data_IF_685947189586
#
_entry.id   IF_685947189586
#
_cell.length_a   1.000
_cell.length_b   1.000
_cell.length_c   1.000
_cell.angle_alpha   90.00
_cell.angle_beta   90.00
_cell.angle_gamma   90.00
#
_symmetry.space_group_name_H-M   'P 1'
#
loop_
_entity.id
_entity.type
_entity.pdbx_description
1 polymer ?
#
# COMPACT_ATOMS: atom_id res chain seq x y z
N UNK A 1 -11.39 -9.28 30.18
CA UNK A 1 -11.44 -8.99 28.77
C UNK A 1 -10.36 -8.17 28.74
N UNK A 2 -8.96 -8.86 27.86
CA UNK A 2 -7.85 -7.55 27.72
C UNK A 2 -8.31 -7.41 26.03
N UNK A 3 -8.69 -5.99 26.35
CA UNK A 3 -8.74 -5.65 25.03
C UNK A 3 -7.46 -5.86 23.80
N UNK A 4 -7.44 -6.02 23.09
CA UNK A 4 -6.22 -6.06 21.91
C UNK A 4 -5.69 -4.48 21.39
N UNK A 5 -4.62 -4.51 21.72
CA UNK A 5 -4.17 -3.08 21.35
C UNK A 5 -4.95 -3.17 19.59
N UNK A 6 -5.67 -1.95 19.95
CA UNK A 6 -6.28 -1.47 17.83
C UNK A 6 -5.04 -0.83 17.51
N UNK A 7 -4.27 -1.48 16.37
CA UNK A 7 -3.18 -0.60 16.11
C UNK A 7 -3.80 0.71 15.08
N UNK A 8 -3.24 1.39 15.88
CA UNK A 8 -3.06 3.03 15.30
C UNK A 8 -2.81 2.71 13.59
N UNK A 9 -3.82 2.36 12.89
CA UNK A 9 -3.65 2.88 11.50
C UNK A 9 -2.73 3.90 11.08
N UNK A 10 -2.05 4.43 10.57
CA UNK A 10 -1.24 5.65 10.05
C UNK A 10 -2.61 6.44 9.24
N UNK A 11 -3.06 7.08 9.75
CA UNK A 11 -4.52 8.28 8.83
C UNK A 11 -3.67 9.00 7.27
N UNK A 12 -4.81 8.81 6.36
CA UNK A 12 -4.09 9.41 5.28
C UNK A 12 -3.47 8.28 4.35
N UNK A 13 -2.67 7.38 5.04
CA UNK A 13 -1.90 6.40 3.79
C UNK A 13 -2.59 5.66 2.82
N UNK A 14 -3.79 5.08 3.08
CA UNK A 14 -4.85 4.64 2.19
C UNK A 14 -5.10 5.45 1.53
N UNK A 15 -5.62 6.95 1.44
CA UNK A 15 -5.81 7.82 0.75
C UNK A 15 -4.44 7.58 -0.40
N UNK A 16 -3.71 7.96 0.21
CA UNK A 16 -2.33 8.25 -1.10
C UNK A 16 -1.79 7.11 -2.12
N UNK A 17 -2.67 5.75 -1.49
CA UNK A 17 -2.55 4.50 -2.35
C UNK A 17 -3.42 4.69 -2.78
N UNK A 18 -4.81 5.01 -2.81
CA UNK A 18 -6.03 5.32 -3.71
C UNK A 18 -5.73 6.10 -4.77
N UNK A 19 -4.82 7.25 -4.65
CA UNK A 19 -4.51 8.31 -5.74
C UNK A 19 -3.14 7.93 -6.73
N UNK A 20 -2.49 7.32 -5.97
CA UNK A 20 -1.78 6.49 -6.61
C UNK A 20 -2.25 5.29 -7.87
N UNK A 21 -2.91 4.05 -6.97
CA UNK A 21 -3.64 3.59 -8.15
C UNK A 21 -4.60 3.80 -8.70
N UNK A 22 -5.26 5.06 -8.57
CA UNK A 22 -6.40 5.86 -9.27
C UNK A 22 -5.58 6.56 -11.02
N UNK A 23 -3.82 6.57 -10.58
CA UNK A 23 -3.55 7.59 -11.25
C UNK A 23 -2.71 6.28 -12.53
N UNK A 24 -2.27 5.49 -11.66
CA UNK A 24 -1.78 3.68 -12.69
C UNK A 24 -2.51 3.67 -14.14
N UNK A 25 -4.51 3.83 -12.98
CA UNK A 25 -5.15 3.65 -14.52
C UNK A 25 -5.48 4.69 -15.51
N UNK A 26 -5.12 5.85 -15.47
CA UNK A 26 -4.92 6.98 -15.72
C UNK A 26 -4.15 6.55 -16.39
N UNK A 27 -2.92 6.80 -16.26
CA UNK A 27 -1.70 6.82 -17.22
C UNK A 27 -1.70 5.59 -18.07
N UNK A 28 -2.44 4.30 -17.87
CA UNK A 28 -2.53 3.12 -18.71
C UNK A 28 -3.59 3.13 -20.18
N UNK A 29 -5.02 4.10 -19.59
CA UNK A 29 -5.72 4.66 -20.52
C UNK A 29 -4.55 5.66 -21.35
N UNK A 30 -4.16 6.66 -20.95
CA UNK A 30 -2.82 7.62 -21.76
C UNK A 30 -2.23 6.94 -22.76
N UNK A 31 -1.52 5.47 -22.58
CA UNK A 31 -0.60 5.30 -22.43
C UNK A 31 -1.11 4.27 -24.01
N UNK A 32 -1.56 3.80 -23.48
CA UNK A 32 -2.61 2.25 -24.59
C UNK A 32 -3.59 3.21 -25.71
N UNK A 33 -3.83 4.37 -25.36
CA UNK A 33 -4.74 5.19 -26.96
C UNK A 33 -3.75 6.16 -27.87
N UNK A 34 -2.22 6.22 -27.15
CA UNK A 34 -1.72 7.65 -27.61
C UNK A 34 -0.21 6.51 -28.04
N UNK A 35 0.32 5.72 -29.18
CA UNK A 35 1.19 5.31 -29.68
C UNK A 35 2.47 6.22 -29.43
N UNK A 36 3.61 6.10 -29.30
CA UNK A 36 5.09 6.30 -29.47
C UNK A 36 5.74 6.62 -27.69
N UNK A 37 5.06 6.30 -26.93
CA UNK A 37 5.59 6.75 -25.74
C UNK A 37 7.41 6.24 -25.44
N UNK A 38 8.22 7.27 -25.05
CA UNK A 38 7.62 8.36 -24.18
C UNK A 38 7.30 9.53 -25.29
N UNK A 39 7.73 9.81 -26.60
CA UNK A 39 7.30 10.58 -27.51
C UNK A 39 6.02 10.97 -28.57
N UNK A 40 5.15 10.45 -27.17
CA UNK A 40 3.79 10.32 -28.01
C UNK A 40 3.18 10.96 -28.74
N UNK A 41 1.67 11.12 -29.79
CA UNK A 41 1.22 11.36 -30.71
C UNK A 41 0.21 12.49 -29.34
N UNK A 42 -0.13 12.22 -28.20
CA UNK A 42 -0.64 13.05 -26.91
C UNK A 42 -0.83 14.40 -27.23
N UNK A 43 -1.94 15.07 -27.14
CA UNK A 43 -1.66 16.78 -26.48
C UNK A 43 -1.18 17.10 -25.73
N UNK A 44 -0.22 18.26 -25.58
CA UNK A 44 0.50 18.43 -24.73
C UNK A 44 0.00 18.63 -22.96
N UNK A 45 -1.37 19.10 -22.83
CA UNK A 45 -2.17 19.56 -21.93
C UNK A 45 -2.18 17.40 -20.97
N UNK A 46 -2.09 16.89 -22.16
CA UNK A 46 -1.97 15.47 -21.33
C UNK A 46 -0.84 14.56 -20.39
N UNK A 47 0.08 15.55 -20.99
CA UNK A 47 1.42 15.17 -20.65
C UNK A 47 1.99 14.65 -19.16
N UNK A 48 1.04 15.50 -18.12
CA UNK A 48 1.19 15.34 -16.94
C UNK A 48 0.86 13.59 -16.36
N UNK A 49 0.09 12.96 -17.62
CA UNK A 49 -0.28 11.40 -17.02
C UNK A 49 0.72 10.69 -17.67
N UNK A 50 1.51 11.07 -18.58
CA UNK A 50 2.72 10.28 -18.83
C UNK A 50 3.51 9.81 -17.84
N UNK A 51 3.94 9.88 -16.17
CA UNK A 51 4.76 10.27 -15.19
C UNK A 51 3.70 8.92 -14.13
N UNK A 52 3.12 7.37 -15.06
CA UNK A 52 2.74 6.77 -14.36
C UNK A 52 3.52 5.65 -13.57
N UNK A 53 4.81 6.02 -14.09
CA UNK A 53 5.93 5.06 -13.30
C UNK A 53 6.10 5.82 -12.17
N UNK A 54 5.80 6.98 -12.32
CA UNK A 54 6.60 7.22 -10.25
C UNK A 54 5.15 7.11 -9.54
N UNK A 55 4.20 6.89 -9.90
CA UNK A 55 3.20 6.05 -9.12
C UNK A 55 3.62 4.87 -8.37
N UNK A 56 4.16 4.04 -9.01
CA UNK A 56 4.69 2.76 -8.68
C UNK A 56 6.21 3.06 -8.01
N UNK A 57 6.91 4.30 -7.87
CA UNK A 57 7.86 4.38 -7.13
C UNK A 57 7.11 4.40 -6.07
N UNK A 58 5.83 5.34 -5.97
CA UNK A 58 5.57 6.09 -5.07
C UNK A 58 5.01 4.44 -3.97
N UNK A 59 4.78 3.73 -4.53
CA UNK A 59 3.74 2.57 -3.81
C UNK A 59 5.32 1.35 -3.37
N UNK A 60 6.55 1.57 -3.85
CA UNK A 60 7.42 0.64 -3.53
C UNK A 60 7.79 1.74 -1.83
N UNK A 61 8.58 3.04 -2.47
CA UNK A 61 8.20 4.03 -1.00
C UNK A 61 7.65 3.43 0.11
N UNK A 62 5.81 3.67 -0.21
CA UNK A 62 4.94 3.96 0.48
C UNK A 62 5.26 1.86 0.78
N UNK A 63 5.75 0.98 0.37
CA UNK A 63 5.62 -0.54 0.73
C UNK A 63 6.75 -0.10 1.96
N UNK A 64 8.19 0.20 1.46
CA UNK A 64 9.36 0.19 2.58
C UNK A 64 8.92 0.76 3.89
N UNK A 65 7.93 2.04 3.59
CA UNK A 65 7.71 2.90 4.59
C UNK A 65 6.97 2.11 5.66
N UNK A 66 5.80 1.65 5.08
CA UNK A 66 4.69 1.26 5.51
C UNK A 66 5.04 -0.59 6.46
N UNK A 67 5.92 -1.12 5.99
CA UNK A 67 6.71 -2.00 6.45
C UNK A 67 7.52 -1.67 7.36
N UNK A 68 7.90 -0.99 7.82
CA UNK A 68 8.89 -0.56 9.00
C UNK A 68 8.26 0.16 10.19
N UNK A 69 7.35 0.79 10.35
CA UNK A 69 6.64 1.03 11.10
C UNK A 69 6.29 0.48 12.55
N UNK A 70 5.95 -0.72 12.25
CA UNK A 70 6.23 -1.83 13.49
C UNK A 70 7.86 -1.96 14.09
N UNK A 71 8.22 -2.59 13.16
CA UNK A 71 10.30 -2.57 13.63
C UNK A 71 10.10 -1.00 14.21
N UNK A 72 10.10 0.33 13.45
CA UNK A 72 10.70 1.22 13.98
C UNK A 72 10.47 1.33 15.57
N UNK A 73 9.12 1.50 16.03
CA UNK A 73 8.27 1.89 17.26
C UNK A 73 8.99 0.43 18.25
N UNK A 74 9.40 -0.33 17.54
CA UNK A 74 10.07 -1.64 18.62
C UNK A 74 11.37 -1.86 18.67
N UNK A 75 12.28 -1.16 18.11
CA UNK A 75 13.64 -0.58 17.72
C UNK A 75 14.34 -1.41 16.15
N UNK A 76 13.54 -1.55 15.83
CA UNK A 76 14.27 -1.89 14.72
C UNK A 76 14.08 -3.80 14.17
N UNK A 77 13.50 -4.15 15.82
CA UNK A 77 13.34 -5.56 15.80
C UNK A 77 12.62 -6.42 14.80
N UNK A 78 12.78 -7.55 14.46
CA UNK A 78 11.67 -8.39 13.20
C UNK A 78 11.26 -9.17 14.58
N UNK A 79 9.62 -9.35 13.74
CA UNK A 79 9.07 -10.64 14.77
C UNK A 79 9.30 -11.75 13.51
N UNK A 80 9.88 -13.05 13.92
CA UNK A 80 10.34 -13.79 13.25
C UNK A 80 10.48 -14.03 11.50
N UNK A 81 11.19 -14.26 10.96
CA UNK A 81 11.14 -14.10 9.61
C UNK A 81 9.96 -14.85 8.97
N UNK A 82 10.07 -16.51 9.24
CA UNK A 82 9.26 -17.28 9.13
C UNK A 82 7.78 -16.59 9.11
N UNK A 83 7.39 -16.37 10.61
CA UNK A 83 6.04 -15.80 10.29
C UNK A 83 5.86 -14.41 9.27
N UNK A 84 6.65 -13.64 9.52
CA UNK A 84 6.70 -12.52 8.32
C UNK A 84 6.44 -12.40 7.12
N UNK A 85 7.14 -13.74 6.08
CA UNK A 85 6.99 -14.25 4.94
C UNK A 85 5.78 -15.05 5.08
N UNK A 86 5.33 -15.78 6.02
CA UNK A 86 3.99 -16.37 5.91
C UNK A 86 2.89 -15.43 5.66
N UNK A 87 2.78 -14.22 6.56
CA UNK A 87 1.95 -13.45 6.19
C UNK A 87 1.92 -12.44 5.18
N UNK A 88 3.22 -12.22 4.66
CA UNK A 88 3.13 -11.51 3.04
C UNK A 88 3.02 -12.01 2.34
N UNK A 89 2.93 -13.30 1.96
CA UNK A 89 2.77 -14.35 0.88
C UNK A 89 1.43 -14.47 1.14
N UNK A 90 0.61 -15.23 2.30
CA UNK A 90 -0.37 -14.82 2.54
C UNK A 90 -1.46 -14.21 2.34
N UNK A 91 -1.20 -12.48 2.05
CA UNK A 91 -2.01 -11.57 1.51
C UNK A 91 -1.35 -10.65 0.30
N UNK A 92 -0.94 -11.73 -0.45
CA UNK A 92 -0.45 -10.71 -1.67
C UNK A 92 -0.35 -12.55 -3.01
N UNK A 93 -0.14 -13.68 -2.57
CA UNK A 93 -0.14 -14.27 -3.52
C UNK A 93 -1.77 -14.82 -3.80
N UNK A 94 -2.67 -15.02 -2.80
CA UNK A 94 -4.03 -15.41 -3.57
C UNK A 94 -4.98 -14.33 -4.27
N UNK A 95 -4.46 -12.98 -4.09
CA UNK A 95 -5.39 -11.95 -5.02
C UNK A 95 -4.42 -11.80 -6.18
N UNK A 96 -2.95 -12.10 -6.12
CA UNK A 96 -2.23 -11.74 -7.24
C UNK A 96 -2.38 -13.08 -8.45
N UNK A 97 -2.56 -14.44 -7.73
CA UNK A 97 -2.88 -15.56 -8.39
C UNK A 97 -4.41 -15.47 -9.29
N UNK A 98 -5.34 -15.53 -8.10
CA UNK A 98 -6.22 -15.05 -8.95
C UNK A 98 -6.93 -14.05 -10.07
N UNK A 99 -5.85 -12.80 -10.24
CA UNK A 99 -6.06 -11.73 -11.18
C UNK A 99 -5.35 -12.31 -12.18
N UNK A 100 -3.83 -13.16 -12.22
CA UNK A 100 -2.94 -13.89 -12.92
C UNK A 100 -3.90 -14.45 -13.72
N UNK A 101 -4.46 -15.55 -13.17
CA UNK A 101 -5.55 -16.78 -14.07
C UNK A 101 -6.72 -16.03 -15.00
N UNK A 102 -6.96 -14.23 -14.41
CA UNK A 102 -8.52 -13.36 -15.17
C UNK A 102 -7.07 -13.19 -15.90
N UNK A 103 -6.14 -12.50 -16.04
CA UNK A 103 -5.20 -11.65 -16.88
C UNK A 103 -4.69 -12.96 -18.87
N UNK A 104 -4.55 -14.17 -17.69
CA UNK A 104 -4.43 -15.13 -18.94
C UNK A 104 -5.55 -15.60 -19.66
N UNK A 105 -6.62 -15.33 -19.38
CA UNK A 105 -7.71 -16.00 -19.64
C UNK A 105 -8.41 -14.38 -20.76
N UNK A 106 -7.95 -13.58 -20.06
CA UNK A 106 -7.96 -12.40 -21.13
C UNK A 106 -7.20 -11.97 -22.49
N UNK A 107 -6.05 -12.88 -21.90
CA UNK A 107 -4.85 -12.64 -23.39
C UNK A 107 -4.95 -13.47 -23.92
N UNK A 108 -5.89 -14.91 -23.56
CA UNK A 108 -6.02 -16.30 -24.62
C UNK A 108 -7.01 -15.96 -25.09
N UNK A 109 -8.15 -15.02 -24.81
CA UNK A 109 -9.60 -14.74 -25.47
C UNK A 109 -10.18 -13.86 -26.09
N UNK A 110 -9.43 -12.88 -25.47
CA UNK A 110 -10.24 -11.25 -25.80
C UNK A 110 -8.92 -10.47 -26.53
N UNK A 111 -7.82 -10.34 -25.54
CA UNK A 111 -6.34 -9.29 -26.12
C UNK A 111 -5.35 -9.76 -25.48
N UNK A 112 -4.74 -10.42 -26.23
CA UNK A 112 -3.29 -9.92 -25.81
C UNK A 112 -2.46 -9.17 -25.23
N UNK A 113 -1.94 -8.94 -24.22
CA UNK A 113 -1.38 -7.85 -23.69
C UNK A 113 0.32 -6.89 -24.05
N UNK A 114 0.93 -8.39 -24.32
CA UNK A 114 1.80 -8.36 -25.13
C UNK A 114 2.44 -8.06 -26.85
N UNK A 115 2.88 -7.12 -27.32
CA UNK A 115 3.22 -7.64 -29.17
C UNK A 115 3.88 -8.52 -29.06
N UNK A 116 4.78 -9.35 -27.95
CA UNK A 116 5.16 -10.56 -28.24
C UNK A 116 4.02 -11.99 -28.44
N UNK A 117 2.79 -11.66 -28.46
CA UNK A 117 1.58 -12.42 -29.13
C UNK A 117 1.27 -13.10 -27.44
N UNK A 118 0.48 -14.35 -27.82
CA UNK A 118 -0.77 -14.86 -26.29
C UNK A 118 0.58 -15.96 -25.14
N UNK A 119 0.15 -14.91 -24.10
CA UNK A 119 1.02 -16.38 -23.10
C UNK A 119 1.60 -17.63 -23.73
N UNK A 120 2.13 -18.31 -23.00
CA UNK A 120 2.88 -19.44 -23.22
C UNK A 120 2.65 -20.23 -21.54
N UNK A 121 2.98 -21.76 -21.95
CA UNK A 121 3.01 -22.45 -20.30
C UNK A 121 4.07 -21.65 -19.63
N UNK A 122 5.31 -21.16 -20.25
CA UNK A 122 6.43 -20.55 -20.02
C UNK A 122 5.92 -18.89 -18.92
N UNK A 123 5.27 -18.57 -19.67
CA UNK A 123 4.69 -17.28 -19.12
C UNK A 123 3.84 -17.20 -17.76
N UNK A 124 3.12 -19.01 -17.80
CA UNK A 124 2.41 -18.98 -16.77
C UNK A 124 2.96 -19.53 -15.35
N UNK A 125 4.62 -20.19 -15.77
CA UNK A 125 5.24 -20.40 -14.77
C UNK A 125 6.00 -19.27 -14.16
N UNK A 126 6.65 -18.23 -15.10
CA UNK A 126 7.50 -17.26 -14.70
C UNK A 126 6.70 -16.37 -13.91
N UNK A 127 5.12 -16.52 -14.00
CA UNK A 127 4.22 -15.49 -13.75
C UNK A 127 3.91 -15.75 -11.91
N UNK A 128 3.73 -17.04 -12.62
CA UNK A 128 3.14 -17.74 -11.18
C UNK A 128 4.31 -17.99 -10.25
N UNK A 129 4.92 -17.60 -10.48
CA UNK A 129 6.60 -17.96 -9.45
C UNK A 129 6.83 -16.21 -8.78
N UNK A 130 6.02 -15.40 -9.96
CA UNK A 130 7.11 -13.99 -9.29
C UNK A 130 8.38 -13.52 -10.26
N UNK A 131 8.47 -14.67 -11.41
CA UNK A 131 9.80 -14.76 -11.90
C UNK A 131 10.29 -13.37 -13.08
N UNK A 132 9.17 -12.71 -13.37
CA UNK A 132 9.47 -12.11 -14.65
C UNK A 132 10.18 -10.72 -14.50
N UNK A 133 10.62 -10.62 -13.41
CA UNK A 133 12.17 -9.27 -13.18
C UNK A 133 13.33 -9.98 -13.99
N UNK A 134 13.29 -11.37 -13.63
CA UNK A 134 14.38 -12.30 -13.75
C UNK A 134 14.49 -13.13 -15.68
N UNK A 135 13.53 -13.62 -15.76
CA UNK A 135 13.14 -14.36 -16.65
C UNK A 135 11.77 -13.45 -17.72
N UNK A 136 12.29 -14.00 -18.89
CA UNK A 136 11.57 -13.07 -20.09
C UNK A 136 10.45 -14.45 -20.17
N UNK A 137 9.21 -13.94 -20.71
CA UNK A 137 8.06 -14.62 -21.10
C UNK A 137 7.16 -13.79 -21.65
N UNK A 138 6.29 -13.90 -22.25
CA UNK A 138 5.21 -12.80 -23.44
C UNK A 138 4.20 -12.63 -21.81
N UNK A 139 3.95 -11.08 -21.37
CA UNK A 139 3.36 -10.76 -20.41
C UNK A 139 1.93 -10.88 -20.61
N UNK A 140 1.16 -11.50 -19.72
CA UNK A 140 -0.42 -11.39 -19.64
C UNK A 140 -1.21 -10.16 -18.86
N UNK A 141 -0.14 -9.54 -18.62
CA UNK A 141 -0.43 -8.00 -17.38
C UNK A 141 0.73 -7.54 -17.47
N UNK A 142 0.86 -6.54 -18.20
CA UNK A 142 1.89 -5.28 -18.35
C UNK A 142 2.19 -4.82 -16.84
N UNK A 143 1.35 -4.63 -16.11
CA UNK A 143 1.65 -4.06 -14.66
C UNK A 143 1.98 -4.69 -13.80
N UNK A 144 2.09 -6.22 -13.92
CA UNK A 144 2.89 -7.72 -13.15
C UNK A 144 4.07 -7.08 -12.68
N UNK A 145 4.91 -6.52 -13.65
CA UNK A 145 6.58 -6.15 -13.32
C UNK A 145 6.56 -6.09 -11.92
N UNK A 146 6.04 -4.55 -11.06
CA UNK A 146 6.42 -4.51 -10.20
C UNK A 146 5.94 -5.11 -8.76
N UNK A 147 4.63 -6.01 -9.06
CA UNK A 147 4.71 -6.92 -8.41
C UNK A 147 5.52 -8.14 -7.66
N UNK A 148 6.95 -8.35 -8.54
CA UNK A 148 7.44 -9.21 -8.61
C UNK A 148 8.65 -8.60 -7.77
N UNK A 149 9.00 -7.52 -8.36
CA UNK A 149 10.34 -6.26 -7.54
C UNK A 149 9.61 -5.93 -5.85
N UNK A 150 8.29 -5.62 -6.04
CA UNK A 150 7.96 -6.09 -4.96
C UNK A 150 8.14 -7.13 -3.71
N UNK A 151 7.70 -7.94 -4.30
CA UNK A 151 8.30 -9.34 -3.10
C UNK A 151 9.21 -9.57 -3.11
N UNK A 152 10.35 -9.53 -4.26
CA UNK A 152 11.85 -9.26 -3.80
C UNK A 152 11.83 -8.84 -3.23
N UNK A 153 11.60 -7.16 -3.52
CA UNK A 153 12.12 -6.61 -1.64
C UNK A 153 11.39 -6.84 -0.49
N UNK A 154 10.39 -7.89 -0.26
CA UNK A 154 9.71 -8.10 0.54
C UNK A 154 10.28 -9.21 0.86
N UNK A 155 11.15 -10.48 0.58
CA UNK A 155 11.98 -11.14 1.00
C UNK A 155 13.10 -10.84 1.56
N UNK A 156 14.00 -9.53 0.97
CA UNK A 156 14.70 -9.10 1.25
C UNK A 156 14.65 -8.05 2.64
N UNK A 157 13.87 -7.62 2.88
CA UNK A 157 13.07 -6.48 3.89
C UNK A 157 14.23 -7.11 5.15
N UNK A 158 13.90 -8.30 5.64
CA UNK A 158 14.43 -8.90 6.78
C UNK A 158 15.91 -8.80 7.26
N UNK A 159 16.82 -8.88 5.79
CA UNK A 159 17.89 -8.39 6.01
C UNK A 159 18.04 -7.16 5.68
N UNK A 160 16.96 -6.05 4.99
CA UNK A 160 17.61 -4.93 5.13
C UNK A 160 17.45 -4.12 7.31
N UNK A 161 16.15 -4.80 7.64
CA UNK A 161 16.10 -4.86 9.24
C UNK A 161 17.10 -5.08 10.07
N UNK A 162 17.70 -6.48 9.87
CA UNK A 162 19.10 -6.90 10.29
C UNK A 162 20.18 -5.70 10.22
N UNK A 163 20.68 -5.71 9.13
CA UNK A 163 21.52 -4.22 8.42
C UNK A 163 21.36 -2.89 8.98
N UNK A 164 20.06 -2.12 9.29
CA UNK A 164 19.58 -1.15 9.83
C UNK A 164 20.18 -1.16 11.53
N UNK A 165 19.60 -2.13 11.81
CA UNK A 165 19.91 -2.50 13.31
C UNK A 165 21.43 -2.38 13.67
N UNK A 166 22.20 -2.65 13.08
CA UNK A 166 23.21 -3.15 13.59
C UNK A 166 24.22 -1.99 12.82
N UNK A 167 24.18 -1.24 11.76
CA UNK A 167 24.60 0.27 11.15
C UNK A 167 23.93 1.12 11.38
N UNK A 168 22.84 1.15 11.31
CA UNK A 168 22.10 2.63 11.38
C UNK A 168 21.41 3.19 9.77
N UNK A 169 21.05 3.90 10.01
CA UNK A 169 20.45 4.34 8.77
C UNK A 169 21.03 4.71 7.75
N UNK A 170 22.17 6.13 8.15
CA UNK A 170 22.72 6.37 6.99
C UNK A 170 23.76 5.21 6.58
N UNK A 171 24.11 4.53 7.14
CA UNK A 171 25.00 2.97 6.59
C UNK A 171 24.44 2.26 5.14
N UNK A 172 22.99 2.39 5.91
CA UNK A 172 22.19 1.33 5.21
C UNK A 172 22.10 1.86 4.02
N UNK A 173 21.50 2.88 3.91
CA UNK A 173 21.03 3.77 2.78
C UNK A 173 22.42 3.90 2.01
N UNK A 174 23.56 4.08 2.78
CA UNK A 174 25.03 4.12 1.59
C UNK A 174 24.87 3.08 0.88
N UNK A 175 25.11 1.18 1.56
CA UNK A 175 25.02 0.27 1.12
C UNK A 175 24.00 0.11 0.19
N UNK A 176 23.23 0.30 -0.13
CA UNK A 176 21.92 -0.27 -1.11
C UNK A 176 22.31 1.02 -2.06
N UNK A 177 22.31 2.35 -1.99
CA UNK A 177 22.38 3.36 -2.65
C UNK A 177 23.29 3.40 -3.65
N UNK A 178 24.96 3.42 -3.00
CA UNK A 178 26.17 3.37 -3.83
C UNK A 178 26.59 2.61 -4.85
N UNK A 179 26.45 1.02 -4.70
CA UNK A 179 26.47 0.24 -5.93
C UNK A 179 25.04 0.58 -6.87
N UNK A 180 24.40 0.97 -6.70
CA UNK A 180 23.37 1.00 -7.72
C UNK A 180 23.68 2.50 -8.74
N UNK A 181 24.13 3.67 -8.18
CA UNK A 181 24.81 4.79 -8.48
C UNK A 181 26.25 4.71 -9.29
N UNK A 182 27.07 3.89 -8.29
CA UNK A 182 27.88 2.99 -9.15
C UNK A 182 27.84 2.79 -10.49
N UNK A 183 26.92 1.93 -10.30
CA UNK A 183 26.27 0.85 -11.94
C UNK A 183 25.84 1.63 -12.86
N UNK A 184 24.87 2.53 -12.10
CA UNK A 184 24.39 4.02 -13.10
C UNK A 184 24.90 4.47 -13.73
N UNK A 185 26.36 5.30 -13.28
CA UNK A 185 27.53 6.39 -13.62
C UNK A 185 28.68 5.24 -14.85
N UNK A 186 28.71 3.45 -14.26
CA UNK A 186 29.38 3.15 -15.56
C UNK A 186 28.41 2.76 -16.41
N UNK A 187 26.88 2.76 -16.43
CA UNK A 187 26.68 2.50 -18.08
C UNK A 187 26.69 3.02 -19.01
N UNK A 188 26.74 2.69 -20.29
CA UNK A 188 26.60 3.63 -21.66
C UNK A 188 25.97 4.30 -21.14
N UNK A 189 25.68 5.46 -21.85
CA UNK A 189 24.93 6.69 -21.79
C UNK A 189 24.50 7.35 -20.23
N UNK A 190 25.03 6.69 -19.35
CA UNK A 190 25.00 6.97 -18.03
C UNK A 190 23.27 6.87 -17.50
N UNK A 191 22.81 5.76 -18.33
CA UNK A 191 21.64 4.75 -18.07
C UNK A 191 21.30 3.56 -18.27
N UNK A 192 21.52 2.38 -17.10
CA UNK A 192 21.16 1.03 -17.59
C UNK A 192 20.20 0.76 -18.28
N UNK A 193 20.30 0.27 -19.76
CA UNK A 193 19.51 -0.09 -20.42
C UNK A 193 18.52 -1.13 -20.11
N UNK A 194 17.15 -1.03 -20.11
CA UNK A 194 16.05 -1.53 -19.88
C UNK A 194 16.18 -3.28 -21.12
N UNK A 195 16.56 -4.09 -20.53
CA UNK A 195 16.50 -5.41 -20.78
C UNK A 195 17.69 -6.39 -20.93
N UNK A 196 18.54 -5.61 -20.15
CA UNK A 196 19.23 -6.90 -19.07
C UNK A 196 18.55 -7.36 -18.38
N UNK A 197 18.16 -8.71 -18.22
CA UNK A 197 17.07 -9.16 -17.98
C UNK A 197 17.71 -9.72 -15.94
N UNK A 198 18.09 -8.56 -15.50
CA UNK A 198 18.42 -8.65 -14.29
C UNK A 198 17.76 -7.59 -13.23
N UNK A 199 17.09 -8.59 -12.35
CA UNK A 199 16.39 -7.34 -10.82
C UNK A 199 16.61 -6.13 -11.00
N UNK A 200 15.21 -5.35 -11.14
CA UNK A 200 15.34 -3.65 -10.85
C UNK A 200 16.25 -3.29 -9.99
N UNK A 201 17.44 -2.92 -9.85
CA UNK A 201 18.01 -3.21 -8.44
C UNK A 201 18.05 -1.64 -8.17
N UNK A 202 18.07 -0.22 -9.01
CA UNK A 202 17.62 0.70 -8.66
C UNK A 202 16.63 1.39 -7.53
N UNK A 203 15.48 0.57 -7.71
CA UNK A 203 14.19 0.21 -6.86
C UNK A 203 14.21 0.33 -5.90
N UNK A 204 15.72 -1.21 -5.30
CA UNK A 204 15.97 -1.69 -3.82
C UNK A 204 16.34 0.10 -2.58
N UNK A 205 17.26 1.25 -3.34
CA UNK A 205 17.00 2.17 -2.36
C UNK A 205 16.37 3.18 -2.67
N UNK A 206 15.21 3.01 -3.04
CA UNK A 206 13.44 3.92 -3.48
C UNK A 206 13.04 3.16 -1.96
N UNK A 207 13.09 1.96 -1.95
CA UNK A 207 12.47 1.07 -0.97
C UNK A 207 12.93 1.29 0.54
N UNK A 208 14.16 1.24 0.69
CA UNK A 208 15.14 1.76 1.93
C UNK A 208 14.99 3.10 2.19
N UNK A 209 14.95 3.97 1.36
CA UNK A 209 14.61 5.19 1.77
C UNK A 209 12.96 5.27 2.78
N UNK A 210 12.41 4.78 1.71
CA UNK A 210 10.66 4.50 2.62
C UNK A 210 10.76 4.21 3.61
N UNK A 211 11.72 2.92 3.98
CA UNK A 211 11.46 2.29 5.18
C UNK A 211 12.33 3.17 6.22
N UNK A 212 13.69 4.02 5.64
CA UNK A 212 14.35 4.75 6.81
C UNK A 212 13.16 5.73 7.52
N UNK A 213 12.76 6.56 6.32
CA UNK A 213 11.71 7.40 6.75
C UNK A 213 10.51 7.15 8.02
N UNK A 214 10.15 5.52 7.49
CA UNK A 214 9.23 5.32 9.35
C UNK A 214 9.96 5.45 9.94
N UNK A 215 11.34 5.51 10.65
CA UNK A 215 11.73 6.02 11.42
C UNK A 215 11.26 7.54 12.23
N UNK A 216 10.52 8.33 11.27
CA UNK A 216 10.02 9.38 12.17
C UNK A 216 8.65 9.01 13.05
N UNK A 217 7.88 8.11 12.40
CA UNK A 217 6.91 7.83 13.59
C UNK A 217 6.83 6.96 14.59
N UNK A 218 8.40 6.81 14.91
CA UNK A 218 9.07 6.44 15.67
C UNK A 218 9.86 7.10 17.26
N UNK A 219 10.15 8.54 16.12
CA UNK A 219 11.15 9.85 16.54
C UNK A 219 10.49 10.45 17.84
N UNK A 220 11.22 11.05 18.45
CA UNK A 220 10.82 12.53 19.36
C UNK A 220 9.61 13.63 18.85
N UNK A 221 9.17 13.72 19.89
CA UNK A 221 8.10 14.90 19.16
C UNK A 221 8.53 15.98 18.94
N UNK A 222 9.97 16.77 19.02
CA UNK A 222 10.99 17.38 18.26
C UNK A 222 10.75 17.06 16.70
N UNK A 223 11.33 15.57 16.49
CA UNK A 223 11.58 15.71 14.81
C UNK A 223 9.40 15.21 14.50
N UNK A 224 8.67 14.49 15.09
CA UNK A 224 7.60 14.49 14.19
C UNK A 224 7.08 15.93 13.90
N UNK A 225 7.10 16.98 15.05
CA UNK A 225 7.02 18.18 14.43
C UNK A 225 7.13 19.06 13.33
N UNK A 226 8.79 18.79 13.08
CA UNK A 226 9.16 19.16 12.02
C UNK A 226 8.21 19.16 10.94
N UNK A 227 8.36 20.56 9.86
CA UNK A 227 7.44 20.66 8.46
C UNK A 227 8.02 19.83 6.92
N UNK A 228 7.67 18.56 7.58
CA UNK A 228 8.09 17.42 6.90
C UNK A 228 7.11 17.56 5.34
N UNK A 229 6.16 18.77 5.05
CA UNK A 229 5.59 18.68 3.80
C UNK A 229 5.98 19.80 3.26
N UNK A 230 6.78 20.85 3.82
CA UNK A 230 7.90 21.66 3.23
C UNK A 230 8.97 21.23 2.80
N UNK A 231 9.63 20.28 3.28
CA UNK A 231 10.80 18.96 2.79
C UNK A 231 10.37 18.52 1.57
N UNK A 232 9.23 17.91 1.75
CA UNK A 232 8.99 17.21 0.04
C UNK A 232 8.60 18.14 -0.90
N UNK A 233 8.30 19.42 -0.66
CA UNK A 233 8.02 20.47 -1.61
C UNK A 233 9.68 20.68 -2.37
N UNK A 234 10.60 21.13 -0.85
CA UNK A 234 11.71 21.28 -1.28
C UNK A 234 12.93 20.55 -2.17
N UNK A 235 12.35 18.85 -1.99
CA UNK A 235 12.81 17.88 -1.99
C UNK A 235 12.82 17.71 -3.11
N UNK A 236 11.29 17.65 -3.94
CA UNK A 236 10.73 17.72 -5.37
C UNK A 236 11.20 18.94 -6.13
N UNK A 237 11.69 20.05 -5.58
CA UNK A 237 11.48 21.38 -6.81
C UNK A 237 12.49 21.21 -7.53
N UNK A 238 14.12 20.48 -7.11
CA UNK A 238 15.06 20.09 -7.92
C UNK A 238 14.98 19.15 -9.50
N UNK A 239 13.65 18.32 -8.86
CA UNK A 239 13.44 17.34 -10.12
C UNK A 239 12.20 17.45 -11.19
N UNK A 240 11.69 18.53 -10.38
CA UNK A 240 10.22 19.48 -11.28
C UNK A 240 11.01 20.35 -11.87
N UNK A 241 12.24 20.83 -11.22
CA UNK A 241 12.98 21.76 -12.13
C UNK A 241 13.98 21.10 -13.39
N UNK A 242 14.27 20.45 -12.95
CA UNK A 242 14.67 19.29 -14.29
C UNK A 242 14.29 18.90 -15.04
N UNK A 243 12.60 18.11 -14.73
CA UNK A 243 11.93 17.62 -15.92
C UNK A 243 11.30 18.83 -16.30
N UNK A 244 10.60 20.31 -16.27
CA UNK A 244 10.67 21.47 -17.12
C UNK A 244 11.75 21.84 -17.82
N UNK A 245 12.95 22.09 -17.44
CA UNK A 245 13.67 22.31 -18.35
C UNK A 245 14.67 21.42 -19.42
N UNK A 246 14.29 20.11 -18.97
CA UNK A 246 14.81 18.61 -20.06
C UNK A 246 13.80 18.25 -20.28
N UNK A 247 12.47 18.41 -20.22
CA UNK A 247 11.38 17.99 -21.34
C UNK A 247 11.54 17.07 -20.40
N UNK A 248 9.65 16.34 -20.81
CA UNK A 248 9.43 14.82 -20.49
C UNK A 248 10.14 13.97 -21.23
N UNK A 249 10.18 13.84 -22.31
CA UNK A 249 10.76 13.11 -22.89
C UNK A 249 12.82 12.64 -22.46
N UNK A 250 12.66 13.41 -21.64
CA UNK A 250 14.09 13.19 -20.91
C UNK A 250 13.89 12.54 -19.59
N UNK A 251 12.93 13.04 -19.37
CA UNK A 251 12.90 12.45 -17.87
C UNK A 251 12.62 11.37 -17.74
N UNK A 252 11.55 10.49 -18.93
CA UNK A 252 11.13 9.65 -18.88
C UNK A 252 12.69 8.76 -19.56
N UNK A 253 13.22 8.93 -19.94
CA UNK A 253 14.31 8.11 -20.62
C UNK A 253 15.71 8.09 -19.52
N UNK A 254 15.40 8.69 -18.63
CA UNK A 254 16.58 9.13 -17.52
C UNK A 254 16.13 8.89 -16.22
N UNK A 255 14.83 7.59 -16.31
CA UNK A 255 13.85 7.17 -15.20
C UNK A 255 14.67 6.60 -14.24
N UNK A 256 16.01 6.15 -14.49
CA UNK A 256 17.05 5.53 -13.29
C UNK A 256 17.49 6.20 -12.45
N UNK A 257 17.85 7.77 -13.04
CA UNK A 257 18.00 8.54 -11.61
C UNK A 257 16.85 9.53 -11.20
N UNK A 258 15.89 9.74 -12.06
CA UNK A 258 14.34 10.50 -11.89
C UNK A 258 13.73 9.73 -9.99
N UNK A 259 13.86 8.36 -10.42
CA UNK A 259 13.48 7.03 -10.02
C UNK A 259 14.15 7.67 -8.49
N UNK A 260 15.39 7.38 -8.34
CA UNK A 260 16.67 7.92 -6.99
C UNK A 260 16.11 8.85 -6.73
N UNK A 261 16.10 9.86 -7.24
CA UNK A 261 15.92 12.18 -6.72
C UNK A 261 14.58 11.86 -6.32
N UNK A 262 13.35 11.35 -7.27
CA UNK A 262 12.13 11.48 -6.23
C UNK A 262 11.77 10.85 -4.98
N UNK A 263 12.40 9.93 -4.73
CA UNK A 263 12.43 9.64 -3.45
C UNK A 263 12.02 9.51 -1.80
N UNK A 264 13.08 10.76 -2.13
CA UNK A 264 13.45 11.54 -0.72
C UNK A 264 12.34 12.31 -0.62
N UNK A 265 11.38 13.24 -1.73
CA UNK A 265 10.25 13.74 -2.03
C UNK A 265 9.54 13.12 -1.17
N UNK A 266 8.75 11.95 -1.94
CA UNK A 266 8.19 11.00 -1.34
C UNK A 266 8.04 10.57 0.16
N UNK A 267 9.20 10.39 0.57
CA UNK A 267 9.12 10.12 1.69
C UNK A 267 9.15 10.73 2.51
N UNK A 268 9.36 12.33 2.71
CA UNK A 268 9.06 12.75 3.28
C UNK A 268 7.45 13.58 3.28
N UNK A 269 7.01 13.48 2.44
CA UNK A 269 5.37 13.53 1.74
C UNK A 269 4.67 12.40 2.86
N UNK A 270 5.14 11.38 2.68
CA UNK A 270 4.47 10.00 3.84
C UNK A 270 4.86 10.48 5.16
N UNK A 271 5.82 10.92 5.23
CA UNK A 271 6.36 11.54 6.75
C UNK A 271 5.15 12.42 7.38
N UNK A 272 5.24 13.42 6.13
CA UNK A 272 4.19 14.51 7.17
C UNK A 272 2.89 14.09 6.95
N UNK A 273 2.46 13.27 6.04
CA UNK A 273 1.12 12.61 6.37
C UNK A 273 0.82 11.65 7.69
N UNK A 274 1.80 11.01 8.02
CA UNK A 274 1.83 10.17 9.28
C UNK A 274 2.50 10.75 10.32
N UNK A 275 2.84 11.80 10.34
CA UNK A 275 2.94 13.26 11.60
C UNK A 275 1.54 13.76 11.61
N UNK A 276 0.97 13.73 10.88
CA UNK A 276 -0.80 14.34 11.00
C UNK A 276 -0.23 15.84 10.26
N UNK A 277 0.34 15.72 9.26
CA UNK A 277 0.23 17.57 9.00
C UNK A 277 1.00 17.04 7.58
N UNK A 278 0.54 18.36 6.26
CA UNK A 278 -1.09 19.49 6.43
C UNK A 278 -2.23 18.96 7.10
N UNK A 279 -3.10 19.58 7.77
CA UNK A 279 -4.32 19.58 7.98
C UNK A 279 -4.98 19.05 7.18
N UNK A 280 -4.77 19.94 6.00
CA UNK A 280 -6.25 19.93 4.83
C UNK A 280 -5.61 18.76 4.69
N UNK A 281 -4.25 18.41 3.88
CA UNK A 281 -4.05 17.38 3.29
C UNK A 281 -4.96 16.02 3.82
N UNK A 282 -3.72 15.86 5.14
CA UNK A 282 -4.87 14.76 6.02
C UNK A 282 -6.35 14.57 5.81
N UNK A 283 -6.89 15.89 6.07
CA UNK A 283 -8.60 15.83 6.20
C UNK A 283 -8.81 14.78 4.58
N UNK A 284 -8.36 15.80 3.66
CA UNK A 284 -8.37 15.10 2.44
C UNK A 284 -8.48 13.80 2.12
N UNK A 285 -6.91 13.17 2.51
CA UNK A 285 -6.92 11.75 1.88
C UNK A 285 -7.65 11.11 3.17
N UNK A 286 -7.88 11.53 3.96
CA UNK A 286 -9.10 10.51 5.39
C UNK A 286 -10.34 10.97 4.50
N UNK A 287 -10.93 12.06 3.26
CA UNK A 287 -12.48 11.80 2.59
C UNK A 287 -12.83 10.20 2.41
N UNK A 288 -13.56 9.93 2.74
CA UNK A 288 -14.71 8.57 2.45
C UNK A 288 -14.26 8.08 1.70
N UNK A 289 -13.90 8.73 -0.23
CA UNK A 289 -14.06 8.24 -1.53
C UNK A 289 -12.84 7.62 -1.56
N UNK A 290 -11.93 8.34 -0.70
CA UNK A 290 -10.02 7.84 -1.22
C UNK A 290 -10.00 7.27 0.29
N UNK A 291 -10.10 7.00 1.31
CA UNK A 291 -10.03 6.15 1.80
C UNK A 291 -11.05 4.55 1.54
N UNK A 292 -12.14 4.55 0.77
CA UNK A 292 -12.69 3.32 -0.38
C UNK A 292 -11.80 2.96 -0.73
N UNK A 293 -11.38 4.01 -2.04
CA UNK A 293 -10.42 3.60 -3.21
C UNK A 293 -9.17 3.06 -2.63
N UNK A 294 -8.56 3.59 -1.38
CA UNK A 294 -7.23 2.94 -0.70
C UNK A 294 -7.35 1.29 -0.34
N UNK A 295 -8.96 0.95 0.44
CA UNK A 295 -8.78 0.04 0.63
C UNK A 295 -8.78 -1.02 -0.12
N UNK A 296 -9.10 -0.76 -1.51
CA UNK A 296 -9.28 -1.96 -2.62
C UNK A 296 -8.13 -1.60 -3.58
N UNK A 297 -7.57 -0.62 -3.92
CA UNK A 297 -6.00 -0.35 -4.47
C UNK A 297 -5.20 -1.48 -4.88
N UNK A 298 -5.10 -2.30 -4.08
CA UNK A 298 -4.14 -3.56 -4.55
C UNK A 298 -4.74 -4.00 -5.95
N UNK A 299 -5.99 -4.76 -5.25
CA UNK A 299 -7.18 -5.15 -6.70
C UNK A 299 -7.15 -4.51 -7.51
N UNK A 300 -7.23 -2.85 -7.47
CA UNK A 300 -7.44 -1.84 -8.96
C UNK A 300 -6.32 -2.42 -9.50
N UNK A 301 -5.05 -2.24 -8.94
CA UNK A 301 -3.57 -2.49 -9.62
C UNK A 301 -3.42 -3.57 -10.48
N UNK A 302 -3.93 -4.47 -9.64
CA UNK A 302 -4.07 -5.80 -10.40
C UNK A 302 -4.70 -6.27 -11.38
N UNK A 303 -6.11 -5.50 -11.39
CA UNK A 303 -6.66 -5.83 -13.09
C UNK A 303 -7.42 -5.09 -13.70
N UNK A 304 -6.97 -3.93 -13.66
CA UNK A 304 -6.96 -2.53 -14.20
C UNK A 304 -7.16 -2.77 -15.38
N UNK A 305 -5.47 -3.29 -15.91
CA UNK A 305 -5.03 -3.21 -17.19
C UNK A 305 -5.21 -4.15 -18.37
N UNK A 306 -5.58 -5.27 -18.06
CA UNK A 306 -6.71 -6.55 -19.21
C UNK A 306 -7.63 -5.44 -19.49
N UNK A 307 -8.81 -4.82 -18.47
CA UNK A 307 -9.87 -4.15 -18.68
C UNK A 307 -9.71 -2.94 -19.80
N UNK A 308 -8.44 -1.94 -19.32
CA UNK A 308 -8.23 -0.95 -20.31
C UNK A 308 -8.05 -1.15 -22.11
N UNK A 309 -7.18 -2.34 -21.94
CA UNK A 309 -6.75 -3.16 -23.46
C UNK A 309 -8.37 -3.66 -24.51
N UNK A 310 -8.55 -4.47 -23.00
CA UNK A 310 -10.09 -4.71 -23.87
C UNK A 310 -10.71 -3.67 -24.22
N UNK A 311 -11.17 -2.63 -23.62
CA UNK A 311 -11.96 -1.57 -23.96
C UNK A 311 -11.20 -1.00 -25.03
N UNK A 312 -9.86 -0.51 -25.18
CA UNK A 312 -9.10 0.39 -25.94
C UNK A 312 -9.37 -0.48 -27.36
N UNK A 313 -8.75 -1.70 -27.43
CA UNK A 313 -8.41 -2.91 -28.57
C UNK A 313 -9.74 -3.17 -29.25
N UNK A 314 -10.96 -3.62 -28.63
CA UNK A 314 -11.88 -4.45 -28.83
C UNK A 314 -13.81 -3.69 -28.93
N UNK A 315 -13.49 -2.58 -28.28
CA UNK A 315 -14.89 -1.94 -28.16
C UNK A 315 -14.92 -0.50 -28.84
N UNK A 316 -13.88 0.46 -28.63
CA UNK A 316 -13.47 1.75 -28.85
C UNK A 316 -13.53 1.67 -30.17
N UNK A 317 -13.22 0.58 -31.12
CA UNK A 317 -12.88 0.95 -32.38
C UNK A 317 -14.96 1.24 -33.26
N UNK A 318 -15.35 0.25 -32.59
CA UNK A 318 -16.58 0.11 -32.83
C UNK A 318 -17.85 1.68 -32.84
N UNK A 319 -17.46 2.71 -32.27
CA UNK A 319 -17.62 3.43 -31.59
C UNK A 319 -17.24 4.95 -31.79
N UNK A 320 -15.53 5.16 -31.68
CA UNK A 320 -15.33 6.16 -32.20
C UNK A 320 -13.76 5.94 -33.01
N UNK A 321 -13.34 7.25 -33.26
CA UNK A 321 -11.97 6.93 -34.13
C UNK A 321 -11.13 7.12 -32.90
N UNK A 322 -9.74 6.69 -33.40
CA UNK A 322 -8.40 6.73 -32.66
C UNK A 322 -8.07 8.34 -32.32
N UNK A 323 -6.94 9.23 -31.16
CA UNK A 323 -6.94 9.69 -30.76
C UNK A 323 -7.49 10.17 -28.86
N UNK A 324 -7.67 11.33 -29.03
CA UNK A 324 -8.86 12.19 -28.04
C UNK A 324 -10.34 11.50 -28.08
N UNK A 325 -10.97 10.95 -29.30
CA UNK A 325 -12.22 10.10 -28.82
C UNK A 325 -12.02 8.96 -27.94
N UNK A 326 -10.37 8.08 -28.63
CA UNK A 326 -10.68 6.96 -27.76
C UNK A 326 -10.17 6.91 -26.44
N UNK A 327 -9.50 8.26 -26.06
CA UNK A 327 -8.88 7.88 -24.61
C UNK A 327 -10.67 8.61 -23.64
N UNK A 328 -11.14 9.40 -24.12
CA UNK A 328 -12.53 9.90 -23.67
C UNK A 328 -13.41 8.81 -23.47
N UNK A 329 -13.60 8.05 -24.44
CA UNK A 329 -14.13 6.71 -24.33
C UNK A 329 -13.87 6.05 -23.28
N UNK A 330 -12.22 5.36 -23.24
CA UNK A 330 -11.97 4.69 -22.52
C UNK A 330 -11.88 5.00 -20.90
N UNK A 331 -11.52 6.36 -20.84
CA UNK A 331 -11.78 6.93 -19.32
C UNK A 331 -13.62 6.51 -19.02
N UNK A 332 -14.27 7.11 -19.63
CA UNK A 332 -15.93 7.27 -19.28
C UNK A 332 -16.23 5.81 -19.07
N UNK A 333 -15.60 4.82 -20.08
CA UNK A 333 -16.14 3.28 -19.75
C UNK A 333 -14.91 2.43 -18.98
N UNK A 334 -14.03 2.76 -19.18
CA UNK A 334 -12.52 1.31 -18.87
C UNK A 334 -12.68 1.97 -17.47
N UNK A 335 -12.29 3.24 -16.70
CA UNK A 335 -12.39 3.43 -15.39
C UNK A 335 -13.63 2.69 -14.37
N UNK A 336 -14.80 3.39 -14.67
CA UNK A 336 -15.47 3.12 -14.20
C UNK A 336 -16.07 1.63 -13.42
N UNK A 337 -15.57 0.60 -15.14
CA UNK A 337 -15.83 -0.97 -15.09
C UNK A 337 -14.52 -1.70 -14.44
N UNK A 338 -13.28 -0.78 -14.18
CA UNK A 338 -12.33 -1.50 -13.32
C UNK A 338 -12.53 -1.05 -12.01
N UNK A 339 -13.21 0.61 -11.96
CA UNK A 339 -12.92 0.88 -10.26
C UNK A 339 -13.84 -0.44 -9.45
N UNK A 340 -15.33 -1.23 -10.38
CA UNK A 340 -16.21 -1.30 -9.89
C UNK A 340 -15.78 -3.33 -10.05
N UNK A 341 -15.07 -3.35 -10.88
CA UNK A 341 -14.92 -4.82 -11.44
C UNK A 341 -13.19 -4.93 -9.62
N UNK A 342 -12.97 -4.06 -9.96
CA UNK A 342 -11.63 -4.03 -8.86
C UNK A 342 -12.15 -4.03 -6.91
N UNK A 343 -13.42 -3.59 -6.92
CA UNK A 343 -14.15 -3.13 -5.25
C UNK A 343 -14.27 -5.02 -5.49
N UNK A 344 -15.22 -5.16 -6.19
CA UNK A 344 -16.02 -6.86 -6.42
C UNK A 344 -14.85 -7.82 -6.12
N UNK A 345 -14.04 -7.81 -6.77
CA UNK A 345 -12.57 -8.69 -7.02
C UNK A 345 -11.79 -8.14 -5.38
N UNK A 346 -11.89 -7.49 -4.71
CA UNK A 346 -11.15 -7.06 -3.90
C UNK A 346 -11.98 -7.87 -2.68
N UNK A 347 -13.37 -7.62 -2.54
CA UNK A 347 -14.69 -8.24 -1.73
C UNK A 347 -14.08 -10.13 -1.82
N UNK A 348 -14.06 -10.00 -2.98
CA UNK A 348 -13.84 -12.19 -2.90
C UNK A 348 -12.41 -12.45 -2.55
N UNK A 349 -11.31 -11.52 -3.54
CA UNK A 349 -9.65 -12.56 -3.06
C UNK A 349 -8.80 -11.87 -2.40
N UNK A 350 -8.94 -10.19 -2.38
CA UNK A 350 -8.60 -9.56 -1.18
C UNK A 350 -8.89 -9.63 0.22
N UNK A 351 -9.93 -9.09 0.47
CA UNK A 351 -10.66 -9.23 2.23
C UNK A 351 -10.07 -10.26 2.58
N UNK A 352 -10.65 -11.37 2.46
CA UNK A 352 -10.79 -12.68 2.96
C UNK A 352 -9.41 -12.99 3.59
N UNK A 353 -8.33 -12.75 2.45
CA UNK A 353 -7.04 -12.87 3.20
C UNK A 353 -6.25 -11.79 3.77
N UNK A 354 -6.53 -10.59 4.14
CA UNK A 354 -6.62 -9.18 4.62
C UNK A 354 -6.96 -9.51 6.26
N UNK A 355 -8.26 -10.29 6.86
CA UNK A 355 -8.56 -9.93 7.41
C UNK A 355 -8.44 -11.62 8.69
N UNK A 356 -8.40 -12.91 7.92
CA UNK A 356 -8.03 -14.12 8.21
C UNK A 356 -6.46 -14.47 8.34
N UNK A 357 -5.80 -14.99 8.89
CA UNK A 357 -4.55 -15.56 9.07
C UNK A 357 -4.23 -16.45 8.46
N UNK A 358 -4.93 -17.47 8.98
CA UNK A 358 -4.66 -19.16 7.91
C UNK A 358 -5.85 -19.35 7.72
N UNK A 359 -5.82 -20.75 6.91
CA UNK A 359 -6.60 -21.25 6.36
C UNK A 359 -8.36 -21.56 7.20
N UNK A 360 -7.73 -21.92 8.62
CA UNK A 360 -8.78 -22.84 9.73
C UNK A 360 -9.22 -21.41 9.86
N UNK A 361 -9.24 -20.02 10.36
CA UNK A 361 -9.58 -19.05 10.35
C UNK A 361 -10.82 -18.52 8.97
N UNK A 362 -10.15 -18.51 8.17
CA UNK A 362 -10.79 -18.44 6.91
C UNK A 362 -12.25 -19.04 6.64
N UNK A 363 -11.68 -20.82 6.83
CA UNK A 363 -12.84 -21.86 6.56
C UNK A 363 -14.33 -21.70 7.77
N UNK A 364 -13.56 -21.30 9.43
CA UNK A 364 -14.47 -21.15 10.53
C UNK A 364 -15.23 -19.84 10.15
N UNK A 365 -14.60 -18.65 9.63
CA UNK A 365 -15.16 -17.44 9.30
C UNK A 365 -16.68 -17.58 7.65
N UNK A 366 -16.19 -18.83 7.06
CA UNK A 366 -17.14 -18.84 6.05
C UNK A 366 -18.19 -19.59 6.74
N UNK A 367 -17.52 -20.86 7.37
CA UNK A 367 -18.85 -21.61 7.95
C UNK A 367 -19.78 -20.23 8.94
N UNK A 368 -19.21 -20.17 9.95
CA UNK A 368 -20.18 -19.01 10.68
C UNK A 368 -21.13 -17.89 9.59
N UNK A 369 -20.75 -17.32 8.88
CA UNK A 369 -21.36 -16.66 7.91
C UNK A 369 -22.77 -17.74 7.13
N UNK A 370 -22.04 -18.65 7.18
CA UNK A 370 -23.54 -19.84 6.01
C UNK A 370 -24.56 -20.22 7.11
N UNK A 371 -23.95 -20.48 8.64
CA UNK A 371 -24.36 -20.95 9.13
C UNK A 371 -26.00 -19.58 9.84
N UNK A 372 -25.16 -18.29 10.32
CA UNK A 372 -26.19 -17.12 10.24
C UNK A 372 -27.09 -17.24 9.32
N UNK A 373 -26.82 -17.06 7.97
CA UNK A 373 -27.44 -17.29 6.59
C UNK A 373 -28.67 -18.36 6.83
N UNK A 374 -28.44 -19.28 7.01
CA UNK A 374 -29.71 -20.66 7.72
C UNK A 374 -30.34 -20.37 8.77
N UNK A 375 -29.86 -19.47 9.53
CA UNK A 375 -30.56 -19.68 10.83
C UNK A 375 -31.98 -18.25 10.57
N UNK A 376 -31.47 -17.09 9.79
CA UNK A 376 -32.44 -15.89 9.32
C UNK A 376 -33.31 -16.41 8.82
N UNK A 377 -34.28 -17.45 8.61
CA UNK A 377 -35.57 -17.86 7.63
C UNK A 377 -36.43 -18.47 8.79
N UNK A 378 -36.02 -18.68 10.30
CA UNK A 378 -37.23 -19.62 10.72
C UNK A 378 -37.50 -19.33 11.90
N UNK A 379 -37.19 -17.64 12.41
CA UNK A 379 -37.78 -17.00 13.34
C UNK A 379 -39.56 -16.59 12.28
N UNK A 380 -40.49 -17.32 12.48
CA UNK A 380 -41.76 -16.76 12.74
C UNK A 380 -42.03 -15.93 13.93
N UNK A 381 -42.49 -15.26 14.20
CA UNK A 381 -42.93 -14.71 15.04
C UNK A 381 -44.09 -15.39 15.72
N UNK A 382 -44.14 -15.90 16.76
CA UNK A 382 -44.84 -16.41 17.16
C UNK A 382 -46.07 -15.67 17.70
N UNK A 383 -47.27 -15.66 16.84
CA UNK A 383 -48.45 -15.24 17.25
C UNK A 383 -48.95 -15.26 18.90
N UNK A 384 -49.38 -14.59 19.76
CA UNK A 384 -50.86 -14.51 19.89
C UNK A 384 -50.65 -15.46 21.46
N UNK A 385 -50.78 -15.59 22.78
CA UNK A 385 -51.94 -15.85 23.79
C UNK A 385 -52.41 -13.91 24.36
N UNK A 386 -53.46 -14.27 24.10
CA UNK A 386 -53.58 -12.92 24.78
C UNK A 386 -55.13 -14.08 26.41
N UNK A 387 -55.10 -13.11 27.48
CA UNK A 387 -56.36 -13.73 28.14
C UNK A 387 -55.57 -14.23 29.54
N UNK A 388 -55.78 -13.86 30.69
CA UNK A 388 -56.81 -13.67 31.34
C UNK A 388 -56.25 -12.59 32.37
N UNK A 389 -56.89 -12.22 32.94
CA UNK A 389 -57.05 -11.39 34.38
C UNK A 389 -57.20 -12.08 35.48
N UNK A 390 -57.07 -11.98 36.80
CA UNK A 390 -57.21 -11.36 37.90
C UNK A 390 -56.61 -11.25 39.11
N UNK A 391 -57.74 -9.38 39.42
CA UNK A 391 -57.11 -8.91 40.85
C UNK A 391 -57.06 -9.62 42.39
N UNK A 392 -56.29 -9.52 42.85
CA UNK A 392 -56.74 -9.04 44.64
C UNK A 392 -55.69 -8.41 45.20
N UNK A 393 -55.85 -6.97 45.59
CA UNK A 393 -56.14 -6.59 46.78
C UNK A 393 -54.57 -6.83 47.76
N UNK A 394 -54.29 -5.89 48.49
CA UNK A 394 -53.90 -5.94 49.58
C UNK A 394 -52.44 -5.36 50.49
N UNK A 395 -52.87 -3.82 50.71
CA UNK A 395 -52.03 -3.37 52.11
C UNK A 395 -50.32 -3.53 52.33
N UNK A 396 -50.20 -2.08 52.29
CA UNK A 396 -49.90 -1.65 53.63
C UNK A 396 -48.10 -1.90 53.64
N UNK A 397 -47.30 -1.43 54.18
CA UNK A 397 -46.93 -0.50 55.19
C UNK A 397 -45.52 -0.17 55.14
N UNK A 398 -44.66 0.61 55.31
CA UNK A 398 -43.65 1.31 56.14
C UNK A 398 -42.31 0.80 55.81
N UNK A 399 -41.41 1.45 55.46
CA UNK A 399 -40.31 2.44 56.57
C UNK A 399 -38.97 2.21 56.07
N UNK A 400 -38.18 3.28 56.38
CA UNK A 400 -36.92 3.11 56.75
C UNK A 400 -35.74 2.78 56.14
N UNK A 401 -35.20 3.60 55.17
CA UNK A 401 -33.95 4.33 55.64
C UNK A 401 -32.48 3.49 56.37
N UNK A 402 -31.53 4.17 55.97
CA UNK A 402 -30.18 4.18 56.20
C UNK A 402 -29.61 2.83 55.73
N UNK A 403 -28.15 3.18 55.06
CA UNK A 403 -27.40 4.03 55.21
C UNK A 403 -26.65 3.98 54.41
N UNK A 404 -25.14 4.63 53.79
CA UNK A 404 -23.67 4.76 53.46
C UNK A 404 -22.91 4.24 54.76
N UNK A 405 -21.59 3.66 54.11
CA UNK A 405 -20.41 4.25 55.26
C UNK A 405 -19.70 4.67 53.97
N UNK A 406 -18.54 5.81 54.59
CA UNK A 406 -17.74 6.15 53.98
C UNK A 406 -16.42 5.76 54.09
N UNK A 407 -15.37 5.98 53.19
CA UNK A 407 -14.42 6.17 53.47
C UNK A 407 -13.55 5.83 54.87
N UNK A 408 -12.45 5.41 54.59
CA UNK A 408 -10.73 5.33 55.66
C UNK A 408 -9.78 5.81 54.65
N UNK A 409 -9.70 7.12 54.80
CA UNK A 409 -7.87 7.59 54.14
C UNK A 409 -7.13 6.88 55.58
N UNK A 410 -5.87 5.71 55.93
CA UNK A 410 -4.74 6.61 56.63
C UNK A 410 -3.67 6.58 56.02
N UNK A 411 -3.20 7.96 56.14
CA UNK A 411 -1.94 8.15 56.27
C UNK A 411 -1.15 7.98 57.58
N UNK A 412 -0.04 7.73 57.59
CA UNK A 412 1.42 7.64 58.28
C UNK A 412 2.06 7.05 58.13
N UNK A 413 3.43 7.70 57.84
CA UNK A 413 4.07 8.52 59.04
C UNK A 413 5.59 8.80 58.40
N UNK A 414 6.06 9.42 57.94
CA UNK A 414 7.60 9.97 58.21
C UNK A 414 8.31 9.34 59.42
N UNK A 415 9.41 9.29 59.24
CA UNK A 415 10.56 9.82 59.86
C UNK A 415 12.32 9.37 59.49
N UNK A 416 13.17 10.06 59.59
CA UNK A 416 14.06 10.29 58.69
C UNK A 416 16.01 9.73 59.61
N UNK A 417 16.93 10.03 58.38
CA UNK A 417 18.51 10.42 59.03
C UNK A 417 18.91 8.90 59.11
N UNK A 418 20.38 8.86 58.71
CA UNK A 418 21.58 9.87 58.83
C UNK A 418 22.91 10.03 58.13
N UNK A 419 23.23 10.91 57.57
CA UNK A 419 24.71 10.92 57.33
C UNK A 419 25.94 10.28 57.71
N UNK A 420 26.70 9.28 56.88
CA UNK A 420 27.90 9.66 57.46
C UNK A 420 29.06 9.90 56.10
N UNK A 421 30.28 11.06 55.94
CA UNK A 421 30.76 10.88 55.39
C UNK A 421 31.83 10.26 55.23
N UNK A 422 32.80 10.27 53.99
CA UNK A 422 34.23 9.81 54.09
C UNK A 422 34.47 9.45 53.09
N UNK A 423 35.06 9.93 52.26
CA UNK A 423 36.55 10.81 51.92
C UNK A 423 37.12 10.16 50.78
N UNK A 424 37.11 10.79 49.56
CA UNK A 424 38.52 10.89 48.23
C UNK A 424 39.74 10.60 48.72
N UNK A 425 41.00 9.77 48.72
CA UNK A 425 41.64 10.68 47.36
C UNK A 425 42.08 9.93 46.12
N UNK A 426 42.23 10.31 45.16
CA UNK A 426 43.30 10.36 44.84
C UNK A 426 44.39 9.16 43.65
N UNK A 427 44.61 8.67 42.45
CA UNK A 427 45.46 8.82 42.12
C UNK A 427 45.20 8.69 40.32
#
# INVERSE_FOLDING_TARGET
MSGSPVRRQVQGLDGLRGLAALYVVLFHCWLYTFPGYPDSSAPRWLDGLMYGRLAVVFFLVLSGFSLAISPARHGWRSEGVAEYMRRRAWRILPPYWAALCMSLVIAWFVVPASHSGPPTGGSVLVYGLLGQDVFTAPTPNGAFWSIAVEAELYAVFPLLLFVRRRTGAALLVALVTLPVVVRGLMAPGGTPVEGENWLTPHLAPVFVIGMVGAGVVAASDRVRRLPWGWFAVLAALPVLALGVIKGSVWTLTHYFWVDLAVAPAMTMLIAAVATGGPAVLVRLLTARPLRILGEFSYSLYLIHLPIVLAVIRRVAPHFVSPGLPTFWFTIVLALPVSLLAAWLFSRIFELPFKRNRSWRSLVETGRSHWADGRGGSLRRPAEGQAGENRRSDGTEASGARAARPMVTVRAMGMKPSKESSQELPGG
#
